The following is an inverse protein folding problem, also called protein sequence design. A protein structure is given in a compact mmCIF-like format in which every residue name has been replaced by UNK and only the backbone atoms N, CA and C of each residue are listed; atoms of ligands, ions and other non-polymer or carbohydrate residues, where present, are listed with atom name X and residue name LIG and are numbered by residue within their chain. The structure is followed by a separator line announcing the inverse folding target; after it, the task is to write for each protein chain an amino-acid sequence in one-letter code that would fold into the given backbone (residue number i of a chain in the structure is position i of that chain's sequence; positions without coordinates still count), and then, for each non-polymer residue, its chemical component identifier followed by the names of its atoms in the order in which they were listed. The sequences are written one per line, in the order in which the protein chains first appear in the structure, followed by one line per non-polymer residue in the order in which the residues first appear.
data_IF_625628751024
#
_entry.id   IF_625628751024
#
_cell.length_a   1.000
_cell.length_b   1.000
_cell.length_c   1.000
_cell.angle_alpha   90.00
_cell.angle_beta   90.00
_cell.angle_gamma   90.00
#
_symmetry.space_group_name_H-M   'P 1'
#
loop_
_entity.id
_entity.type
_entity.pdbx_description
1 polymer ?
#
# COMPACT_ATOMS: atom_id res chain seq x y z
N UNK A 1 -19.98 34.72 -37.30
CA UNK A 1 -18.42 34.69 -36.62
C UNK A 1 -18.59 34.34 -35.42
N UNK A 2 -18.20 33.56 -34.67
CA UNK A 2 -17.82 33.31 -32.99
C UNK A 2 -19.07 33.43 -31.96
N UNK A 3 -19.19 31.96 -31.44
CA UNK A 3 -17.76 31.32 -30.54
C UNK A 3 -18.40 29.75 -29.90
N UNK A 4 -18.33 28.88 -31.16
CA UNK A 4 -18.34 27.21 -30.33
C UNK A 4 -17.53 27.08 -29.08
N UNK A 5 -17.60 27.14 -27.90
CA UNK A 5 -17.15 26.89 -27.06
C UNK A 5 -16.49 25.35 -26.79
N UNK A 6 -15.45 25.30 -26.87
CA UNK A 6 -14.85 23.51 -27.00
C UNK A 6 -14.66 22.90 -25.76
N UNK A 7 -15.19 21.54 -25.46
CA UNK A 7 -15.37 20.96 -24.40
C UNK A 7 -14.29 21.02 -23.22
N UNK A 8 -14.35 21.47 -22.19
CA UNK A 8 -13.06 21.38 -21.36
C UNK A 8 -12.59 19.69 -21.00
N UNK A 9 -11.57 19.75 -21.36
CA UNK A 9 -10.98 18.30 -20.60
C UNK A 9 -11.40 18.82 -18.77
N UNK A 10 -11.74 17.22 -18.74
CA UNK A 10 -12.23 16.94 -17.47
C UNK A 10 -11.19 16.63 -16.98
N UNK A 11 -10.11 17.22 -16.52
CA UNK A 11 -8.99 17.46 -15.54
C UNK A 11 -9.09 16.97 -13.86
N UNK A 12 -9.99 15.70 -13.85
CA UNK A 12 -11.10 14.96 -12.55
C UNK A 12 -9.24 14.65 -11.70
N UNK A 13 -8.90 15.51 -11.18
CA UNK A 13 -7.64 15.30 -10.36
C UNK A 13 -7.91 13.83 -9.49
N UNK A 14 -7.18 13.29 -9.48
CA UNK A 14 -7.32 12.13 -8.75
C UNK A 14 -7.30 12.39 -7.18
N UNK A 15 -8.54 11.60 -6.69
CA UNK A 15 -8.34 11.08 -5.42
C UNK A 15 -7.31 10.56 -5.24
N UNK A 16 -6.17 10.51 -3.61
CA UNK A 16 -5.62 10.08 -3.44
C UNK A 16 -5.02 8.47 -3.84
N UNK A 17 -3.72 8.65 -4.66
CA UNK A 17 -3.44 7.49 -5.13
C UNK A 17 -4.07 5.89 -4.72
N UNK A 18 -4.49 5.11 -5.34
CA UNK A 18 -5.23 4.06 -4.79
C UNK A 18 -4.17 3.28 -3.84
N UNK A 19 -4.46 1.83 -3.11
CA UNK A 19 -3.35 1.35 -2.38
C UNK A 19 -2.37 0.45 -3.09
N UNK A 20 -3.05 0.61 -4.80
CA UNK A 20 -2.22 -0.89 -5.75
C UNK A 20 -2.71 0.34 -7.10
N UNK A 21 -1.24 -0.24 -7.26
CA UNK A 21 -1.06 0.56 -9.26
C UNK A 21 -2.38 -0.06 -9.51
N UNK A 22 -3.31 0.39 -10.73
CA UNK A 22 -3.64 -0.18 -11.54
C UNK A 22 -3.13 -1.70 -12.51
N UNK A 23 -2.18 -1.60 -12.70
CA UNK A 23 -1.53 -2.96 -12.86
C UNK A 23 -1.69 -4.07 -12.28
N UNK A 24 -0.95 -3.73 -10.91
CA UNK A 24 -1.42 -4.99 -9.73
C UNK A 24 -3.11 -5.56 -9.83
N UNK A 25 -3.75 -4.53 -10.14
CA UNK A 25 -5.30 -4.52 -10.09
C UNK A 25 -5.73 -5.11 -11.31
N UNK A 26 -4.81 -5.05 -12.69
CA UNK A 26 -5.48 -5.87 -13.87
C UNK A 26 -4.99 -7.40 -13.79
N UNK A 27 -3.82 -7.65 -12.98
CA UNK A 27 -2.91 -9.25 -13.33
C UNK A 27 -3.44 -9.78 -12.52
N UNK A 28 -4.62 -9.91 -11.61
CA UNK A 28 -4.77 -10.12 -10.52
C UNK A 28 -4.48 -11.99 -10.24
N UNK A 29 -5.04 -12.47 -11.51
CA UNK A 29 -4.68 -13.72 -11.86
C UNK A 29 -3.66 -14.33 -11.73
N UNK A 30 -2.22 -13.78 -11.28
CA UNK A 30 -1.19 -13.93 -11.55
C UNK A 30 -0.63 -14.23 -10.23
N UNK A 31 -1.17 -13.66 -8.99
CA UNK A 31 -0.83 -13.75 -7.69
C UNK A 31 -2.18 -15.15 -6.84
N UNK A 32 -0.99 -15.44 -6.09
CA UNK A 32 -1.69 -16.69 -5.08
C UNK A 32 -2.85 -16.34 -4.62
N UNK A 33 -3.47 -17.42 -3.85
CA UNK A 33 -4.56 -17.32 -3.18
C UNK A 33 -4.15 -16.05 -1.84
N UNK A 34 -2.98 -16.55 -0.90
CA UNK A 34 -2.79 -15.68 0.04
C UNK A 34 -2.35 -14.45 -0.94
N UNK A 35 -1.77 -14.16 -1.80
CA UNK A 35 -1.66 -12.79 -1.92
C UNK A 35 -2.53 -11.79 -2.43
N UNK A 36 -4.00 -12.67 -2.86
CA UNK A 36 -5.37 -12.61 -3.26
C UNK A 36 -5.95 -11.94 -2.02
N UNK A 37 -5.63 -12.73 -1.11
CA UNK A 37 -6.48 -12.26 0.85
C UNK A 37 -5.96 -11.01 1.07
N UNK A 38 -4.71 -11.16 0.80
CA UNK A 38 -3.96 -9.56 1.29
C UNK A 38 -4.71 -8.30 0.52
N UNK A 39 -4.21 -8.63 -0.80
CA UNK A 39 -5.38 -7.37 -1.70
C UNK A 39 -6.70 -7.11 -1.23
N UNK A 40 -7.07 -7.92 -0.98
CA UNK A 40 -8.96 -8.32 -1.11
C UNK A 40 -8.89 -7.30 0.13
N UNK A 41 -8.24 -7.42 1.64
CA UNK A 41 -8.46 -7.03 2.78
C UNK A 41 -8.19 -5.52 2.76
N UNK A 42 -6.65 -4.90 1.75
CA UNK A 42 -6.54 -3.53 1.74
C UNK A 42 -7.40 -3.02 1.14
N UNK A 43 -7.81 -3.45 0.16
CA UNK A 43 -9.24 -2.63 -0.85
C UNK A 43 -10.60 -3.09 0.28
N UNK A 44 -10.82 -3.56 1.10
CA UNK A 44 -12.05 -3.45 1.96
C UNK A 44 -11.65 -2.29 2.82
N UNK A 45 -10.27 -2.18 3.60
CA UNK A 45 -10.01 -1.33 4.00
C UNK A 45 -10.36 0.52 3.68
N UNK A 46 -9.33 0.33 2.51
CA UNK A 46 -9.95 1.41 1.67
C UNK A 46 -11.45 1.63 1.34
N UNK A 47 -12.28 1.21 0.82
CA UNK A 47 -13.78 1.05 0.67
C UNK A 47 -14.34 1.26 1.98
N UNK A 48 -14.04 1.53 2.77
CA UNK A 48 -14.79 1.17 4.14
C UNK A 48 -14.18 2.84 4.43
N UNK A 49 -12.99 3.35 4.47
CA UNK A 49 -12.54 4.74 4.43
C UNK A 49 -13.37 6.02 3.24
N UNK A 50 -13.35 5.37 2.29
CA UNK A 50 -14.24 6.29 0.93
C UNK A 50 -15.56 5.93 1.07
N UNK A 51 -16.05 4.92 1.55
CA UNK A 51 -17.39 5.25 1.62
C UNK A 51 -17.49 5.96 2.85
N UNK A 52 -16.70 5.89 4.19
CA UNK A 52 -17.06 7.04 5.28
C UNK A 52 -17.39 8.37 4.60
N UNK A 53 -16.24 8.73 3.76
CA UNK A 53 -16.33 9.86 3.04
C UNK A 53 -17.20 10.34 2.36
N UNK A 54 -17.68 9.53 1.55
CA UNK A 54 -18.68 9.59 0.80
C UNK A 54 -19.71 10.13 1.58
N UNK A 55 -20.08 9.26 2.86
CA UNK A 55 -21.35 9.52 3.61
C UNK A 55 -21.19 11.20 4.36
N UNK A 56 -19.85 11.53 4.59
CA UNK A 56 -19.72 12.39 5.10
C UNK A 56 -19.61 13.88 4.16
N UNK A 57 -19.44 13.36 3.09
CA UNK A 57 -19.75 14.21 1.85
C UNK A 57 -21.52 14.83 1.25
N UNK A 58 -22.08 13.69 1.09
CA UNK A 58 -23.59 13.18 1.55
C UNK A 58 -24.44 13.93 2.64
N UNK A 59 -24.06 14.09 3.33
CA UNK A 59 -24.23 14.91 4.80
C UNK A 59 -24.02 16.32 4.56
N UNK A 60 -22.74 17.08 4.37
CA UNK A 60 -22.65 18.22 3.92
C UNK A 60 -23.34 18.93 2.67
N UNK A 61 -23.45 18.29 1.73
CA UNK A 61 -24.44 18.58 1.09
C UNK A 61 -26.06 18.66 1.51
N UNK A 62 -26.32 17.75 2.55
CA UNK A 62 -27.93 17.92 2.90
C UNK A 62 -27.65 18.89 3.93
N UNK A 63 -27.23 19.16 4.73
CA UNK A 63 -26.74 20.01 6.02
C UNK A 63 -26.38 21.56 5.00
N UNK A 64 -26.58 21.67 3.35
CA UNK A 64 -25.86 22.88 2.65
C UNK A 64 -24.81 23.49 3.16
N UNK A 65 -24.02 22.43 4.04
CA UNK A 65 -22.78 23.52 4.13
C UNK A 65 -21.49 22.89 2.95
N UNK A 66 -20.43 23.70 3.01
CA UNK A 66 -19.35 23.64 1.64
C UNK A 66 -19.02 22.53 1.88
N UNK A 67 -18.86 21.42 0.68
CA UNK A 67 -18.35 20.16 0.28
C UNK A 67 -16.57 20.11 0.56
N UNK A 68 -16.02 19.84 2.07
CA UNK A 68 -15.16 19.49 2.49
C UNK A 68 -13.71 18.81 1.58
N UNK A 69 -14.09 18.52 0.80
CA UNK A 69 -12.83 17.54 -0.01
C UNK A 69 -14.10 16.31 -1.05
N UNK A 70 -13.54 16.50 -2.76
CA UNK A 70 -13.60 15.59 -3.83
C UNK A 70 -15.11 15.81 -3.96
N UNK A 71 -15.27 15.71 -5.47
CA UNK A 71 -16.09 15.11 -6.48
C UNK A 71 -16.76 13.87 -5.94
N UNK A 72 -18.05 14.28 -5.19
CA UNK A 72 -19.08 12.44 -4.84
C UNK A 72 -19.49 11.99 -5.62
N UNK A 73 -19.33 12.06 -7.30
CA UNK A 73 -19.26 11.31 -7.59
C UNK A 73 -18.54 10.62 -8.67
N UNK A 74 -17.37 10.90 -8.48
CA UNK A 74 -15.75 10.57 -8.38
C UNK A 74 -15.62 9.33 -7.54
N UNK A 75 -15.91 9.70 -6.20
CA UNK A 75 -15.63 9.25 -5.29
C UNK A 75 -16.83 7.51 -4.97
N UNK A 76 -17.80 7.98 -5.68
CA UNK A 76 -18.77 6.59 -6.11
C UNK A 76 -18.49 5.68 -6.94
N UNK A 77 -18.00 6.66 -8.18
CA UNK A 77 -17.09 5.17 -9.16
C UNK A 77 -16.17 4.66 -8.63
N UNK A 78 -15.67 5.51 -7.64
CA UNK A 78 -13.96 4.70 -6.96
C UNK A 78 -14.76 3.62 -6.09
N UNK A 79 -15.43 3.68 -5.24
CA UNK A 79 -15.96 2.66 -4.28
C UNK A 79 -16.69 1.44 -5.44
N UNK A 80 -17.39 2.06 -6.58
CA UNK A 80 -17.55 0.85 -7.54
C UNK A 80 -16.56 0.01 -7.91
N UNK A 81 -15.51 0.59 -8.58
CA UNK A 81 -14.14 0.12 -9.07
C UNK A 81 -13.57 -0.74 -8.06
N UNK A 82 -13.34 -0.62 -6.49
CA UNK A 82 -12.92 -1.03 -5.25
C UNK A 82 -14.41 -2.55 -5.20
N UNK A 83 -15.85 -2.24 -5.22
CA UNK A 83 -16.68 -3.62 -5.21
C UNK A 83 -16.10 -4.89 -6.09
N UNK A 84 -16.20 -3.89 -7.68
CA UNK A 84 -15.94 -5.04 -8.44
C UNK A 84 -14.61 -5.86 -8.30
N UNK A 85 -13.25 -5.08 -8.20
CA UNK A 85 -12.46 -5.81 -7.97
C UNK A 85 -12.09 -6.96 -6.56
N UNK A 86 -13.19 -6.69 -5.81
CA UNK A 86 -13.10 -7.72 -4.51
C UNK A 86 -13.96 -8.40 -5.32
N UNK A 87 -15.11 -8.53 -5.90
CA UNK A 87 -15.77 -9.77 -6.53
C UNK A 87 -15.10 -10.71 -7.18
N UNK A 88 -13.98 -9.64 -8.49
CA UNK A 88 -13.06 -10.02 -9.02
C UNK A 88 -11.89 -11.11 -7.94
N UNK A 89 -11.90 -10.78 -6.93
CA UNK A 89 -10.49 -11.59 -6.30
C UNK A 89 -11.22 -12.90 -5.75
N UNK A 90 -12.51 -12.72 -5.42
CA UNK A 90 -13.38 -13.26 -4.57
C UNK A 90 -13.43 -14.79 -5.78
N UNK A 91 -14.31 -14.18 -6.69
CA UNK A 91 -13.82 -15.68 -7.62
C UNK A 91 -12.78 -16.32 -7.83
N UNK A 92 -11.72 -15.39 -7.95
CA UNK A 92 -10.63 -15.89 -8.62
C UNK A 92 -9.83 -16.97 -7.01
N UNK A 93 -10.48 -16.81 -5.79
CA UNK A 93 -9.95 -17.48 -4.70
C UNK A 93 -10.85 -18.66 -4.85
N UNK A 94 -11.85 -18.63 -4.89
CA UNK A 94 -12.94 -19.89 -5.30
C UNK A 94 -12.66 -20.70 -6.16
N UNK A 95 -12.51 -20.25 -7.28
CA UNK A 95 -11.99 -21.33 -8.57
C UNK A 95 -10.16 -21.89 -7.96
N UNK A 96 -9.14 -21.38 -7.47
CA UNK A 96 -8.29 -21.75 -7.10
C UNK A 96 -8.03 -22.82 -5.72
N UNK A 97 -8.95 -22.64 -4.52
CA UNK A 97 -9.16 -22.91 -3.64
C UNK A 97 -10.19 -24.80 -3.61
N UNK A 98 -10.95 -24.87 -4.90
CA UNK A 98 -11.87 -25.66 -5.03
C UNK A 98 -13.31 -25.33 -3.73
N UNK A 99 -14.46 -25.71 -3.84
CA UNK A 99 -15.59 -25.59 -2.75
C UNK A 99 -15.11 -27.04 -1.77
N UNK A 100 -14.33 -27.42 -2.11
CA UNK A 100 -13.68 -28.84 -0.73
C UNK A 100 -13.57 -28.33 0.32
N UNK A 101 -14.74 -28.27 1.62
CA UNK A 101 -14.53 -28.01 2.71
C UNK A 101 -14.09 -28.89 3.67
N UNK A 102 -13.01 -29.44 4.22
CA UNK A 102 -12.29 -30.05 4.33
C UNK A 102 -13.21 -30.64 5.93
N UNK A 103 -13.64 -31.82 6.14
CA UNK A 103 -14.57 -32.56 6.50
C UNK A 103 -13.86 -32.90 8.20
N UNK A 104 -14.32 -33.09 9.55
CA UNK A 104 -13.50 -33.35 10.66
C UNK A 104 -13.00 -34.35 10.35
N UNK A 105 -12.97 -35.46 10.01
CA UNK A 105 -12.11 -36.94 9.73
C UNK A 105 -11.54 -36.87 8.91
N UNK A 106 -10.89 -35.72 7.55
CA UNK A 106 -10.42 -35.37 6.84
C UNK A 106 -9.35 -34.38 7.43
N UNK A 107 -9.94 -33.73 8.38
CA UNK A 107 -8.78 -32.69 9.52
C UNK A 107 -7.99 -33.80 10.39
N UNK A 108 -8.90 -34.31 11.16
CA UNK A 108 -8.22 -35.19 12.29
C UNK A 108 -7.33 -36.27 11.49
N UNK A 109 -7.26 -37.03 10.43
CA UNK A 109 -6.53 -37.85 9.43
C UNK A 109 -5.33 -37.37 9.07
N UNK A 110 -5.48 -35.67 8.87
CA UNK A 110 -4.66 -35.00 8.14
C UNK A 110 -3.38 -34.74 9.57
N UNK A 111 -3.88 -33.85 10.79
CA UNK A 111 -3.48 -33.30 12.07
C UNK A 111 -2.74 -35.18 12.47
N UNK A 112 -2.87 -36.59 12.15
CA UNK A 112 -2.61 -36.93 13.09
C UNK A 112 -1.06 -37.95 12.13
N UNK A 113 -0.98 -37.05 10.74
CA UNK A 113 0.14 -37.43 10.02
C UNK A 113 1.29 -36.70 10.53
N UNK A 114 2.42 -37.81 11.10
CA UNK A 114 3.78 -36.78 11.69
C UNK A 114 5.12 -37.13 10.85
N UNK A 115 4.41 -37.30 9.72
CA UNK A 115 5.39 -36.75 8.37
C UNK A 115 5.96 -35.64 8.35
N UNK A 116 7.23 -35.56 8.03
CA UNK A 116 7.62 -33.94 7.84
C UNK A 116 7.53 -33.00 7.10
N UNK A 117 6.33 -32.05 6.80
CA UNK A 117 6.40 -31.26 5.51
C UNK A 117 7.45 -31.29 4.81
N UNK A 118 7.25 -31.92 3.68
CA UNK A 118 8.23 -31.92 2.41
C UNK A 118 7.62 -30.44 1.94
N UNK A 119 8.57 -29.78 1.06
CA UNK A 119 8.80 -28.34 0.52
C UNK A 119 8.24 -28.73 -1.00
N UNK A 120 7.58 -29.29 -1.29
CA UNK A 120 6.95 -30.22 -3.21
C UNK A 120 7.07 -28.97 -3.68
N UNK A 121 7.45 -27.86 -3.17
CA UNK A 121 7.39 -26.64 -4.20
C UNK A 121 8.35 -26.87 -5.69
N UNK A 122 7.26 -26.51 -6.74
CA UNK A 122 8.38 -26.55 -7.86
C UNK A 122 9.59 -25.80 -7.95
N UNK A 123 10.56 -26.58 -8.94
CA UNK A 123 11.89 -25.80 -8.88
C UNK A 123 12.09 -24.33 -8.99
N UNK A 124 10.73 -24.27 -10.27
CA UNK A 124 11.01 -22.60 -10.62
C UNK A 124 10.69 -22.03 -9.18
N UNK A 125 9.39 -22.30 -8.42
CA UNK A 125 9.41 -21.34 -7.40
C UNK A 125 10.31 -21.50 -6.20
N UNK A 126 11.04 -22.26 -5.75
CA UNK A 126 11.95 -22.32 -4.86
C UNK A 126 12.83 -21.73 -5.20
N UNK A 127 13.44 -21.10 -6.12
CA UNK A 127 14.35 -20.16 -7.00
C UNK A 127 13.96 -18.93 -7.24
N UNK A 128 12.35 -19.17 -7.61
CA UNK A 128 12.02 -17.20 -7.21
C UNK A 128 12.00 -17.12 -5.89
N UNK A 129 11.38 -18.05 -4.76
CA UNK A 129 11.67 -17.53 -2.98
C UNK A 129 12.85 -16.85 -2.80
N UNK A 130 13.71 -17.84 -3.19
CA UNK A 130 15.11 -17.03 -2.72
C UNK A 130 15.83 -16.26 -3.59
N UNK A 131 15.71 -15.96 -4.47
CA UNK A 131 15.74 -14.53 -5.67
C UNK A 131 14.68 -13.29 -4.93
N UNK A 132 13.65 -13.92 -4.40
CA UNK A 132 13.12 -12.71 -3.46
C UNK A 132 13.54 -12.31 -2.16
N UNK A 133 14.18 -13.35 -1.41
CA UNK A 133 14.79 -13.29 -0.07
C UNK A 133 16.18 -12.65 0.01
N UNK A 134 17.13 -12.62 -1.62
CA UNK A 134 17.98 -11.92 -1.87
C UNK A 134 17.76 -10.51 -2.12
N UNK A 135 16.89 -9.97 -2.86
CA UNK A 135 16.49 -9.09 -3.02
C UNK A 135 15.73 -8.14 -1.77
N UNK A 136 15.04 -8.85 -0.77
CA UNK A 136 14.44 -8.28 0.24
C UNK A 136 16.13 -7.69 1.28
N UNK A 137 16.80 -8.97 1.55
CA UNK A 137 18.52 -8.72 2.04
C UNK A 137 19.05 -7.44 1.37
N UNK A 138 18.67 -7.40 -0.23
CA UNK A 138 19.80 -6.28 -0.60
C UNK A 138 18.69 -4.52 -0.23
N UNK A 139 17.63 -4.28 -0.28
CA UNK A 139 16.92 -3.40 0.19
C UNK A 139 16.78 -3.03 1.45
N UNK A 140 16.74 -3.88 2.82
CA UNK A 140 17.36 -3.90 3.92
C UNK A 140 18.65 -3.16 3.66
N UNK A 141 19.89 -3.89 3.74
CA UNK A 141 20.73 -3.28 3.75
C UNK A 141 21.03 -1.74 3.13
N UNK A 142 20.49 -1.84 1.86
CA UNK A 142 20.38 -0.39 1.35
C UNK A 142 19.95 0.26 2.43
N UNK A 143 18.65 0.58 3.11
CA UNK A 143 17.99 1.19 3.70
C UNK A 143 18.27 1.85 5.00
N UNK A 144 19.15 0.40 5.53
CA UNK A 144 20.41 0.96 6.36
C UNK A 144 21.30 1.57 6.21
N UNK A 145 21.99 1.29 4.92
CA UNK A 145 23.15 2.28 4.61
C UNK A 145 22.77 3.75 4.12
N UNK A 146 21.37 3.72 3.57
CA UNK A 146 21.03 5.09 3.37
C UNK A 146 20.68 6.16 4.98
N UNK A 147 20.23 5.58 6.21
CA UNK A 147 19.97 5.88 7.25
C UNK A 147 21.19 6.17 7.82
N UNK A 148 22.43 5.49 7.62
CA UNK A 148 23.61 5.66 8.25
C UNK A 148 24.37 6.79 7.18
N UNK A 149 24.11 6.98 6.09
CA UNK A 149 24.28 8.38 5.24
C UNK A 149 23.96 9.95 5.67
N UNK A 150 22.69 9.59 5.97
CA UNK A 150 21.51 10.49 6.52
C UNK A 150 22.04 10.88 8.18
N UNK A 151 22.22 9.96 8.87
CA UNK A 151 22.77 10.24 10.18
C UNK A 151 24.17 11.21 9.78
N UNK A 152 24.92 10.62 9.12
CA UNK A 152 26.31 10.67 8.60
C UNK A 152 26.42 12.39 8.35
N UNK A 153 25.72 12.61 7.73
CA UNK A 153 25.68 13.88 7.31
C UNK A 153 24.66 14.94 8.20
N UNK A 154 23.32 14.15 8.70
CA UNK A 154 23.56 15.07 10.03
C UNK A 154 24.23 15.74 11.67
N UNK A 155 25.80 14.61 11.46
CA UNK A 155 26.51 14.70 12.97
C UNK A 155 27.96 15.13 11.86
N UNK A 156 28.03 15.50 10.77
CA UNK A 156 29.05 16.40 10.31
C UNK A 156 28.62 18.03 9.82
N UNK A 157 27.45 17.98 9.49
CA UNK A 157 27.43 19.36 8.98
C UNK A 157 28.05 20.55 9.71
N UNK A 158 28.39 21.33 9.62
CA UNK A 158 28.95 22.01 10.10
C UNK A 158 27.96 23.10 10.40
N UNK A 159 26.95 23.37 9.49
CA UNK A 159 25.31 24.09 9.78
C UNK A 159 24.62 23.53 10.91
N UNK A 160 24.80 22.45 11.09
CA UNK A 160 24.04 21.89 12.59
C UNK A 160 24.79 22.00 13.31
N UNK A 161 25.73 22.20 14.10
CA UNK A 161 26.81 22.39 14.68
C UNK A 161 26.48 23.76 15.94
N UNK A 162 26.00 24.02 17.15
CA UNK A 162 25.72 24.73 17.73
C UNK A 162 26.99 25.66 18.13
N UNK A 163 26.49 27.20 17.70
CA UNK A 163 27.64 27.81 17.36
C UNK A 163 28.05 28.20 18.95
N UNK A 164 29.75 27.77 19.25
CA UNK A 164 30.22 28.21 19.97
C UNK A 164 30.28 29.62 20.51
N UNK A 165 29.51 30.43 20.29
CA UNK A 165 29.56 31.47 21.22
C UNK A 165 30.28 31.51 22.41
N UNK A 166 31.16 32.24 23.05
CA UNK A 166 31.76 31.97 24.45
C UNK A 166 32.34 31.15 24.85
N UNK A 167 33.86 30.65 24.15
CA UNK A 167 35.06 30.37 24.61
C UNK A 167 36.20 30.92 24.28
N UNK A 168 36.86 32.25 23.75
CA UNK A 168 37.65 33.34 23.29
C UNK A 168 37.76 34.61 23.71
N UNK A 169 37.79 35.04 25.07
CA UNK A 169 38.27 35.94 25.53
C UNK A 169 38.69 35.55 26.94
N UNK A 170 39.94 35.39 26.73
CA UNK A 170 40.87 35.41 27.75
C UNK A 170 41.98 36.14 27.20
N UNK A 171 41.58 37.90 26.98
CA UNK A 171 42.80 38.97 26.62
C UNK A 171 43.18 39.06 28.29
N UNK A 172 44.09 38.46 28.97
CA UNK A 172 45.03 38.86 29.27
C UNK A 172 44.65 40.53 29.61
N UNK A 173 45.01 40.71 31.01
CA UNK A 173 44.74 42.19 31.96
C UNK A 173 45.90 42.76 31.22
N UNK A 174 46.16 44.20 30.86
CA UNK A 174 47.48 44.83 30.86
C UNK A 174 47.09 46.11 32.06
N UNK A 175 47.88 46.46 32.68
CA UNK A 175 48.42 47.15 33.45
C UNK A 175 49.69 48.32 32.43
#
# INVERSE_FOLDING_TARGET
MSHQSAPKPDTKKPLNPPPYSPQILEHLDQFSVGTLTVIGRELVSELTTRTHSLCMSLKAVSERKPPVAGDPEQLLEYCQMLMDKLVEIRLRIEKKVGNKRLNTADYIRRMSDMTPPVDDAPLELKEKRQLFEENRTKLCTLNNDLKMLDWMASVTDPSLLKKVDKMATSVRERE
#
